data_IF_845209438310
#
_entry.id   IF_845209438310
#
_cell.length_a   1.000
_cell.length_b   1.000
_cell.length_c   1.000
_cell.angle_alpha   90.00
_cell.angle_beta   90.00
_cell.angle_gamma   90.00
#
_symmetry.space_group_name_H-M   'P 1'
#
loop_
_entity.id
_entity.type
_entity.pdbx_description
1 polymer ?
#
# COMPACT_ATOMS: atom_id res chain seq x y z
N UNK A 1 26.96 24.35 22.69
CA UNK A 1 25.83 23.63 22.71
C UNK A 1 24.82 24.35 22.23
N UNK A 2 23.94 23.49 20.71
CA UNK A 2 23.56 23.87 19.73
C UNK A 2 21.14 23.39 20.74
N UNK A 3 20.74 24.63 19.91
CA UNK A 3 19.54 24.83 21.10
C UNK A 3 18.48 24.30 19.91
N UNK A 4 18.30 22.96 19.62
CA UNK A 4 17.41 22.65 18.60
C UNK A 4 16.35 22.76 18.90
N UNK A 5 15.59 23.66 17.93
CA UNK A 5 14.29 24.75 17.99
C UNK A 5 12.97 23.71 17.72
N UNK A 6 12.30 23.68 18.62
CA UNK A 6 11.09 22.91 18.69
C UNK A 6 10.26 23.34 17.78
N UNK A 7 10.25 22.28 16.51
CA UNK A 7 9.19 22.78 15.43
C UNK A 7 8.03 21.08 15.83
N UNK A 8 6.96 22.12 16.25
CA UNK A 8 5.65 21.73 16.49
C UNK A 8 4.58 20.78 15.68
N UNK A 9 5.36 19.42 15.34
CA UNK A 9 4.27 18.90 14.86
C UNK A 9 5.07 17.74 14.47
N UNK A 10 6.46 17.45 14.71
CA UNK A 10 7.38 16.11 13.81
C UNK A 10 7.73 15.77 15.46
N UNK A 11 6.71 14.26 15.84
CA UNK A 11 7.41 13.71 16.54
C UNK A 11 8.41 12.50 16.26
N UNK A 12 9.46 12.93 16.30
CA UNK A 12 10.47 12.04 15.97
C UNK A 12 10.43 10.40 17.04
N UNK A 13 10.03 9.83 16.07
CA UNK A 13 9.65 8.39 17.01
C UNK A 13 11.00 7.29 17.29
N UNK A 14 11.27 6.91 17.88
CA UNK A 14 12.51 6.28 18.20
C UNK A 14 12.30 4.53 17.60
N UNK A 15 13.36 3.68 17.51
CA UNK A 15 13.11 2.59 16.44
C UNK A 15 12.14 1.66 17.07
N UNK A 16 12.18 1.61 18.44
CA UNK A 16 11.59 0.58 19.03
C UNK A 16 9.56 1.21 19.31
N UNK A 17 9.20 2.56 19.14
CA UNK A 17 8.20 3.13 18.73
C UNK A 17 7.75 3.18 16.91
N UNK A 18 8.47 2.84 16.40
CA UNK A 18 8.36 2.45 15.22
C UNK A 18 7.81 1.41 14.21
N UNK A 19 8.18 0.38 15.35
CA UNK A 19 8.07 -0.90 14.95
C UNK A 19 6.21 -1.41 15.63
N UNK A 20 5.73 -0.34 16.46
CA UNK A 20 4.32 -0.20 16.70
C UNK A 20 3.57 0.45 15.87
N UNK A 21 3.84 1.07 14.89
CA UNK A 21 3.40 1.74 13.56
C UNK A 21 2.54 0.75 12.61
N UNK A 22 1.32 0.08 13.25
CA UNK A 22 0.76 -0.57 12.14
C UNK A 22 0.74 0.27 11.18
N UNK A 23 1.00 0.09 10.28
CA UNK A 23 0.64 0.47 8.41
C UNK A 23 -0.76 0.14 8.44
N UNK A 24 -1.79 0.61 9.07
CA UNK A 24 -3.20 0.31 8.67
C UNK A 24 -3.45 0.87 7.25
N UNK A 25 -3.46 0.16 5.91
CA UNK A 25 -3.25 0.76 5.06
C UNK A 25 -5.35 -0.19 4.08
N UNK A 26 -5.72 0.79 3.51
CA UNK A 26 -7.00 -0.28 2.51
C UNK A 26 -6.54 -1.36 1.90
N UNK A 27 -5.58 -1.71 1.28
CA UNK A 27 -4.70 -3.30 1.29
C UNK A 27 -4.76 -3.80 1.89
N UNK A 28 -4.82 -3.73 3.65
CA UNK A 28 -4.42 -4.57 4.76
C UNK A 28 -5.59 -6.01 5.01
N UNK A 29 -6.74 -5.68 4.11
CA UNK A 29 -7.68 -7.18 3.52
C UNK A 29 -7.66 -7.79 2.41
N UNK A 30 -6.10 -7.71 1.88
CA UNK A 30 -5.94 -8.31 0.39
C UNK A 30 -4.63 -9.22 0.40
N UNK A 31 -5.43 -10.26 0.25
CA UNK A 31 -3.97 -11.47 0.89
C UNK A 31 -4.03 -12.64 -0.64
N UNK A 32 -4.73 -11.33 -1.64
CA UNK A 32 -4.09 -12.47 -2.95
C UNK A 32 -3.26 -12.28 -3.86
N UNK A 33 -2.95 -12.44 -4.62
CA UNK A 33 -1.95 -11.86 -5.95
C UNK A 33 -0.96 -10.64 -5.58
N UNK A 34 -0.29 -10.29 -5.96
CA UNK A 34 0.30 -8.69 -5.70
C UNK A 34 0.34 -8.31 -7.11
N UNK A 35 0.41 -9.18 -8.40
CA UNK A 35 0.87 -8.59 -9.87
C UNK A 35 -0.75 -9.95 -10.35
N UNK A 36 -0.76 -9.38 -11.32
CA UNK A 36 -2.05 -9.87 -12.49
C UNK A 36 -0.76 -9.87 -13.38
N UNK A 37 -0.73 -11.13 -14.76
CA UNK A 37 -0.62 -10.78 -16.02
C UNK A 37 -1.05 -10.80 -16.85
N UNK A 38 -0.66 -10.94 -17.76
CA UNK A 38 -1.48 -10.89 -19.52
C UNK A 38 -2.50 -11.83 -19.50
N UNK A 39 -1.96 -13.15 -18.69
CA UNK A 39 -2.99 -14.21 -18.74
C UNK A 39 -4.03 -14.44 -17.49
N UNK A 40 -4.06 -13.54 -16.78
CA UNK A 40 -4.80 -13.10 -15.20
C UNK A 40 -5.43 -12.22 -15.56
N UNK A 41 -5.71 -11.57 -16.58
CA UNK A 41 -6.83 -10.57 -16.42
C UNK A 41 -8.32 -10.27 -16.26
N UNK A 42 -8.92 -11.95 -16.17
CA UNK A 42 -9.99 -12.72 -15.51
C UNK A 42 -10.14 -12.46 -14.33
N UNK A 43 -9.12 -13.07 -13.61
CA UNK A 43 -8.88 -12.95 -12.08
C UNK A 43 -8.99 -11.35 -11.57
N UNK A 44 -7.79 -10.43 -12.32
CA UNK A 44 -8.03 -9.67 -11.95
C UNK A 44 -9.53 -8.89 -11.65
N UNK A 45 -10.33 -9.14 -12.91
CA UNK A 45 -11.46 -8.04 -13.38
C UNK A 45 -12.32 -8.62 -11.91
N UNK A 46 -12.65 -10.09 -11.50
CA UNK A 46 -12.89 -10.55 -10.69
C UNK A 46 -13.01 -10.12 -8.68
N UNK A 47 -11.76 -9.23 -8.89
CA UNK A 47 -11.67 -8.63 -7.43
C UNK A 47 -12.86 -7.43 -7.16
N UNK A 48 -13.15 -7.67 -6.10
CA UNK A 48 -13.62 -6.03 -5.80
C UNK A 48 -12.96 -4.92 -6.03
N UNK A 49 -13.68 -3.92 -6.76
CA UNK A 49 -13.27 -2.39 -6.84
C UNK A 49 -12.03 -1.85 -6.17
N UNK A 50 -12.45 -2.31 -4.88
CA UNK A 50 -11.61 -2.34 -3.62
C UNK A 50 -10.29 -2.27 -3.35
N UNK A 51 -10.33 -3.99 -3.95
CA UNK A 51 -8.59 -4.71 -4.25
C UNK A 51 -8.25 -4.80 -5.27
N UNK A 52 -8.69 -3.76 -6.33
CA UNK A 52 -8.36 -3.69 -7.56
C UNK A 52 -6.82 -2.49 -7.88
N UNK A 53 -7.55 -1.67 -6.61
CA UNK A 53 -6.25 -0.50 -6.48
C UNK A 53 -4.73 -1.01 -5.69
N UNK A 54 -5.36 -2.17 -4.78
CA UNK A 54 -4.29 -2.93 -4.66
C UNK A 54 -3.23 -3.88 -4.67
N UNK A 55 -3.22 -3.79 -6.62
CA UNK A 55 -2.79 -5.05 -7.09
C UNK A 55 -2.30 -4.30 -8.69
N UNK A 56 -1.00 -4.64 -8.52
CA UNK A 56 0.03 -4.47 -10.21
C UNK A 56 -1.05 -5.36 -11.52
N UNK A 57 -1.35 -4.81 -12.73
CA UNK A 57 -1.76 -4.85 -13.23
C UNK A 57 -1.21 -5.08 -14.67
N UNK A 58 -0.95 -5.53 -15.88
CA UNK A 58 -0.50 -5.87 -17.56
C UNK A 58 -1.77 -5.00 -17.68
N UNK A 59 -1.14 -3.80 -18.48
CA UNK A 59 -1.74 -3.01 -19.52
C UNK A 59 -3.08 -3.48 -20.52
N UNK A 60 -2.69 -5.24 -20.67
CA UNK A 60 -3.47 -5.90 -21.70
C UNK A 60 -4.76 -6.14 -21.42
N UNK A 61 -4.74 -6.05 -19.65
CA UNK A 61 -6.07 -6.19 -19.18
C UNK A 61 -7.10 -4.92 -19.53
N UNK A 62 -6.97 -3.92 -19.82
CA UNK A 62 -8.04 -2.98 -19.94
C UNK A 62 -7.84 -2.67 -21.76
N UNK A 63 -9.00 -2.32 -22.10
CA UNK A 63 -9.10 -2.59 -23.48
C UNK A 63 -8.58 -0.70 -24.00
N UNK A 64 -8.11 -0.91 -25.28
CA UNK A 64 -7.79 0.25 -25.65
C UNK A 64 -8.51 1.39 -26.19
#
# INVERSE_FOLDING_TARGET
MKKLSKIKGIKILDKNAQRHINGKGQCDTYTGPISYGPEDCEAFHALPPYHQVCVLVSVECFPQ
#
